data_IF_165645068336
#
_entry.id   IF_165645068336
#
_cell.length_a   1.000
_cell.length_b   1.000
_cell.length_c   1.000
_cell.angle_alpha   90.00
_cell.angle_beta   90.00
_cell.angle_gamma   90.00
#
_symmetry.space_group_name_H-M   'P 1'
#
loop_
_entity.id
_entity.type
_entity.pdbx_description
1 polymer ?
#
# COMPACT_ATOMS: atom_id res chain seq x y z
N UNK A 1 -5.29 3.51 15.76
CA UNK A 1 -4.22 4.59 15.40
C UNK A 1 -4.45 4.72 13.56
N UNK A 2 -5.57 6.06 13.08
CA UNK A 2 -6.00 6.00 11.80
C UNK A 2 -4.85 6.07 11.07
N UNK A 3 -4.86 5.10 10.05
CA UNK A 3 -3.68 5.44 8.65
C UNK A 3 -4.42 6.10 7.31
N UNK A 4 -3.77 7.38 7.18
CA UNK A 4 -4.21 7.40 5.85
C UNK A 4 -3.54 6.98 4.71
N UNK A 5 -4.54 6.49 3.55
CA UNK A 5 -3.37 6.34 2.52
C UNK A 5 -4.57 6.68 1.46
N UNK A 6 -3.14 7.04 -0.10
CA UNK A 6 -3.62 7.32 -1.04
C UNK A 6 -3.20 6.52 -2.53
N UNK A 7 -3.91 6.67 -3.35
CA UNK A 7 -3.36 5.43 -4.55
C UNK A 7 -3.92 5.80 -5.96
N UNK A 8 -2.67 5.80 -7.11
CA UNK A 8 -3.66 6.35 -8.06
C UNK A 8 -3.36 5.27 -8.95
N UNK A 9 -4.79 4.72 -9.35
CA UNK A 9 -5.75 3.92 -10.44
C UNK A 9 -5.71 4.30 -11.79
N UNK A 10 -5.07 3.80 -13.02
CA UNK A 10 -5.28 4.08 -14.19
C UNK A 10 -5.67 5.31 -14.60
N UNK A 11 -4.78 6.71 -13.52
CA UNK A 11 -4.65 7.86 -13.90
C UNK A 11 -5.68 8.78 -12.71
N UNK A 12 -6.53 8.03 -12.12
CA UNK A 12 -7.16 8.80 -11.43
C UNK A 12 -6.84 8.24 -9.53
N UNK A 13 -6.99 9.40 -8.84
CA UNK A 13 -6.67 9.01 -7.50
C UNK A 13 -7.76 8.98 -6.39
N UNK A 14 -7.51 8.25 -5.61
CA UNK A 14 -8.36 7.47 -4.77
C UNK A 14 -7.60 7.78 -3.45
N UNK A 15 -8.43 7.80 -2.21
CA UNK A 15 -8.31 8.22 -0.96
C UNK A 15 -8.72 6.96 0.14
N UNK A 16 -8.29 6.84 1.30
CA UNK A 16 -8.45 5.68 2.37
C UNK A 16 -7.90 5.68 3.31
N UNK A 17 -9.00 5.36 4.47
CA UNK A 17 -8.56 5.00 5.57
C UNK A 17 -8.32 3.32 6.33
N UNK A 18 -7.46 3.06 7.11
CA UNK A 18 -6.96 2.18 7.53
C UNK A 18 -6.37 2.33 9.15
N UNK A 19 -7.33 1.45 10.00
CA UNK A 19 -7.24 1.21 11.22
C UNK A 19 -6.49 0.32 11.57
N UNK A 20 -5.00 0.88 12.29
CA UNK A 20 -3.88 0.55 13.12
C UNK A 20 -4.71 -0.32 13.89
N UNK A 21 -3.67 -1.67 13.48
CA UNK A 21 -4.56 -2.70 14.97
C UNK A 21 -3.53 -2.82 15.51
N UNK A 22 -3.67 -3.64 17.20
CA UNK A 22 -2.15 -3.47 18.04
C UNK A 22 -1.32 -4.37 17.69
N UNK A 23 -1.65 -5.34 16.51
CA UNK A 23 -0.37 -6.31 16.49
C UNK A 23 1.09 -5.85 14.94
N UNK A 24 0.09 -4.45 14.52
CA UNK A 24 1.12 -3.63 13.69
C UNK A 24 2.27 -3.18 14.31
N UNK A 25 3.05 -3.88 15.08
CA UNK A 25 4.22 -2.80 15.78
C UNK A 25 5.01 -2.02 14.72
N UNK A 26 5.08 -2.44 13.24
CA UNK A 26 5.94 -2.24 12.40
C UNK A 26 5.43 -1.49 11.03
N UNK A 27 6.36 -0.56 10.90
CA UNK A 27 6.35 0.39 9.52
C UNK A 27 5.86 -0.49 8.24
N UNK A 28 6.21 -1.71 8.44
CA UNK A 28 6.35 -2.88 7.39
C UNK A 28 5.21 -3.17 6.98
N UNK A 29 4.61 -3.44 8.67
CA UNK A 29 3.27 -4.71 8.61
C UNK A 29 2.35 -3.55 8.01
N UNK A 30 2.35 -2.56 8.71
CA UNK A 30 1.25 -1.51 8.19
C UNK A 30 1.11 -0.97 6.51
N UNK A 31 2.39 -1.15 6.00
CA UNK A 31 2.52 -0.99 4.56
C UNK A 31 1.87 -2.26 3.87
N UNK A 32 2.04 -3.78 4.61
CA UNK A 32 1.48 -4.57 3.84
C UNK A 32 0.26 -4.58 4.21
N UNK A 33 -0.34 -4.29 4.93
CA UNK A 33 -1.52 -4.34 5.06
C UNK A 33 -2.49 -3.38 4.48
N UNK A 34 -2.03 -2.14 4.34
CA UNK A 34 -2.71 -1.35 3.36
C UNK A 34 -2.17 -1.64 2.04
N UNK A 35 -1.20 -2.02 1.43
CA UNK A 35 -1.27 -2.72 0.04
C UNK A 35 -2.39 -3.41 -0.33
N UNK A 36 -2.75 -4.35 0.62
CA UNK A 36 -3.29 -5.64 0.66
C UNK A 36 -4.86 -5.39 0.71
N UNK A 37 -5.14 -3.79 1.20
CA UNK A 37 -6.69 -3.34 1.50
C UNK A 37 -6.59 -2.88 0.02
N UNK A 38 -5.82 -2.37 -0.72
CA UNK A 38 -5.82 -1.42 -1.99
C UNK A 38 -6.36 -2.84 -2.99
N UNK A 39 -5.26 -3.68 -3.28
CA UNK A 39 -5.30 -4.70 -3.68
C UNK A 39 -6.54 -5.21 -3.86
N UNK A 40 -7.33 -5.25 -2.91
CA UNK A 40 -8.24 -6.17 -2.85
C UNK A 40 -9.74 -5.23 -3.08
N UNK A 41 -9.79 -4.25 -2.98
CA UNK A 41 -10.59 -3.09 -3.43
C UNK A 41 -10.48 -2.92 -5.10
N UNK A 42 -9.09 -2.71 -5.58
CA UNK A 42 -8.99 -2.90 -6.71
C UNK A 42 -9.34 -4.43 -7.64
N UNK A 43 -9.35 -5.32 -6.99
CA UNK A 43 -9.01 -6.55 -7.44
C UNK A 43 -7.72 -6.99 -8.68
N UNK A 44 -7.03 -6.10 -8.18
CA UNK A 44 -5.45 -6.59 -8.78
C UNK A 44 -4.34 -7.10 -7.88
N UNK A 45 -3.27 -7.46 -8.31
CA UNK A 45 -1.83 -7.71 -7.51
C UNK A 45 -1.21 -6.71 -7.18
N UNK A 46 -0.76 -5.82 -6.53
CA UNK A 46 -0.27 -4.75 -5.98
C UNK A 46 1.68 -5.54 -5.70
N UNK A 47 2.25 -5.15 -7.11
CA UNK A 47 3.65 -5.27 -6.77
C UNK A 47 4.73 -4.09 -6.04
N UNK A 48 4.79 -4.42 -5.03
CA UNK A 48 5.54 -3.19 -4.07
C UNK A 48 7.54 -3.64 -3.90
N UNK A 49 7.60 -2.58 -3.52
CA UNK A 49 9.10 -2.45 -2.81
C UNK A 49 8.79 -2.04 -1.45
N UNK A 50 9.19 -2.62 -0.67
CA UNK A 50 9.86 -2.42 0.62
C UNK A 50 10.97 -1.33 1.04
N UNK A 51 11.38 -0.60 1.61
CA UNK A 51 12.09 0.84 1.89
C UNK A 51 13.11 0.24 3.12
N UNK A 52 14.18 0.19 3.95
CA UNK A 52 14.91 0.28 4.73
C UNK A 52 13.77 1.41 5.76
N UNK A 53 13.96 1.57 6.90
CA UNK A 53 13.63 2.52 8.02
C UNK A 53 14.14 3.49 7.66
N UNK A 54 15.32 3.54 7.26
CA UNK A 54 16.30 4.78 6.88
C UNK A 54 15.96 5.27 5.43
N UNK A 55 15.11 4.86 4.54
CA UNK A 55 14.52 5.29 2.99
C UNK A 55 15.74 4.81 2.11
N UNK A 56 16.46 4.59 2.38
CA UNK A 56 18.07 4.68 1.36
C UNK A 56 17.96 3.93 0.66
N UNK A 57 17.84 2.39 0.99
CA UNK A 57 17.82 1.11 0.31
C UNK A 57 16.38 0.20 -0.11
N UNK A 58 15.87 -0.61 -0.98
CA UNK A 58 14.78 -1.49 -0.71
C UNK A 58 15.42 -2.43 -0.11
N UNK A 59 14.68 -2.60 0.85
CA UNK A 59 14.91 -4.25 2.07
C UNK A 59 14.31 -5.86 0.93
N UNK A 60 13.24 -5.41 0.45
CA UNK A 60 12.52 -6.31 -0.43
C UNK A 60 11.58 -6.14 -1.36
N UNK A 61 11.32 -6.99 -1.92
CA UNK A 61 9.97 -7.05 -3.08
C UNK A 61 9.18 -7.80 -2.75
N UNK A 62 7.25 -7.21 -2.31
CA UNK A 62 6.56 -7.75 -2.16
C UNK A 62 5.47 -7.63 -2.80
N UNK A 63 4.53 -9.04 -2.91
CA UNK A 63 3.47 -8.33 -3.79
C UNK A 63 2.30 -9.06 -2.56
N UNK A 64 1.11 -8.09 -3.14
CA UNK A 64 -0.58 -8.12 -2.15
C UNK A 64 -1.46 -9.38 -3.18
N UNK A 65 -1.80 -9.87 -3.01
CA UNK A 65 -2.24 -10.45 -4.30
C UNK A 65 -3.94 -10.36 -3.36
N UNK A 66 -5.05 -9.99 -4.57
CA UNK A 66 -6.52 -9.98 -3.70
C UNK A 66 -6.85 -10.86 -3.26
N UNK A 67 -7.83 -10.85 -2.31
CA UNK A 67 -8.53 -12.22 -1.33
C UNK A 67 -9.67 -12.27 -1.11
N UNK A 68 -10.18 -13.23 -1.84
CA UNK A 68 -12.14 -13.35 -2.26
C UNK A 68 -12.47 -12.31 -3.22
N UNK A 69 -11.54 -12.09 -4.38
CA UNK A 69 -12.09 -11.31 -5.32
C UNK A 69 -11.21 -11.93 -6.70
N UNK A 70 -11.91 -11.89 -7.83
CA UNK A 70 -11.00 -12.40 -8.92
C UNK A 70 -10.13 -11.89 -9.28
N UNK A 71 -8.60 -12.00 -9.47
CA UNK A 71 -7.79 -10.93 -10.24
C UNK A 71 -7.86 -10.83 -11.81
N UNK A 72 -7.95 -9.72 -11.83
CA UNK A 72 -8.54 -8.91 -12.80
C UNK A 72 -7.10 -9.07 -14.24
N UNK A 73 -6.24 -9.40 -13.58
CA UNK A 73 -4.75 -9.97 -14.07
C UNK A 73 -4.12 -8.28 -14.75
N UNK A 74 -5.25 -7.20 -14.78
CA UNK A 74 -4.44 -5.68 -14.65
C UNK A 74 -3.61 -5.37 -13.88
N UNK A 75 -3.19 -4.83 -14.29
CA UNK A 75 -2.10 -3.98 -13.21
C UNK A 75 -2.27 -2.55 -13.53
N UNK A 76 -3.04 -1.69 -12.62
CA UNK A 76 -3.28 -0.64 -12.58
C UNK A 76 -3.01 0.55 -11.80
N UNK A 77 -2.64 0.10 -10.32
CA UNK A 77 -2.22 0.89 -9.75
C UNK A 77 -0.96 1.25 -9.93
N UNK A 78 -0.43 2.20 -10.07
CA UNK A 78 0.94 3.20 -10.66
C UNK A 78 1.15 3.96 -8.99
N UNK A 79 1.09 4.40 -8.10
CA UNK A 79 1.66 4.88 -6.67
C UNK A 79 0.38 4.59 -5.72
N UNK A 80 1.29 4.33 -4.60
CA UNK A 80 0.65 4.26 -3.09
C UNK A 80 1.42 5.38 -1.99
N UNK A 81 0.46 5.87 -1.61
CA UNK A 81 1.57 6.90 -0.42
C UNK A 81 0.59 6.78 0.33
N UNK A 82 0.94 6.25 1.70
CA UNK A 82 0.64 6.22 2.82
C UNK A 82 1.45 7.05 4.39
N UNK A 83 0.51 7.70 5.81
CA UNK A 83 0.66 8.59 5.93
C UNK A 83 0.30 8.25 7.64
N UNK A 84 1.24 7.26 8.17
CA UNK A 84 1.04 7.09 9.81
C UNK A 84 0.29 7.93 10.95
N UNK A 85 0.65 9.11 10.33
CA UNK A 85 0.28 10.23 11.20
C UNK A 85 -0.91 10.85 10.87
N UNK A 86 -2.05 10.11 10.38
CA UNK A 86 -3.23 11.19 9.88
C UNK A 86 -2.81 12.60 8.68
N UNK A 87 -2.08 12.30 7.47
CA UNK A 87 -2.43 12.97 6.79
C UNK A 87 -0.85 13.83 6.61
N UNK A 88 -0.20 14.42 7.77
CA UNK A 88 0.98 15.62 8.29
C UNK A 88 2.48 14.69 7.24
N UNK A 89 2.29 13.48 7.53
CA UNK A 89 3.30 12.72 6.88
C UNK A 89 3.07 11.61 5.21
N UNK A 90 3.98 11.70 4.29
CA UNK A 90 3.74 10.67 3.33
C UNK A 90 4.83 10.00 3.44
N UNK A 91 4.73 8.75 3.24
CA UNK A 91 5.91 7.30 2.65
C UNK A 91 5.10 7.04 1.31
N UNK A 92 5.86 7.53 -0.11
CA UNK A 92 5.94 6.77 -1.21
C UNK A 92 6.64 5.37 -1.51
N UNK A 93 5.40 4.50 -1.64
CA UNK A 93 5.31 3.20 -1.84
C UNK A 93 5.90 3.20 -3.55
N UNK A 94 7.31 2.23 -3.35
CA UNK A 94 7.00 2.44 -5.42
C UNK A 94 6.84 0.89 -5.60
N UNK A 95 5.49 1.20 -6.37
CA UNK A 95 4.75 0.13 -7.04
C UNK A 95 5.53 -0.39 -8.01
N UNK A 96 5.66 -1.51 -8.45
CA UNK A 96 6.23 -2.14 -9.66
C UNK A 96 5.25 -2.57 -10.83
N UNK A 97 5.04 -1.89 -11.82
CA UNK A 97 4.00 -1.88 -13.00
C UNK A 97 4.21 -3.48 -13.82
#
# INVERSE_FOLDING_TARGET
MTIMYRYTQAGEAYEGEFQRTADMAGSHEVVRAVVQQIANDTGETVCFSMLSPTGTAVVGTNHAEPKGVDNTGLRTVETVDISEDSGESWNSIHVRS
#
